data_IF_405280353728
#
_entry.id   IF_405280353728
#
_cell.length_a   1.000
_cell.length_b   1.000
_cell.length_c   1.000
_cell.angle_alpha   90.00
_cell.angle_beta   90.00
_cell.angle_gamma   90.00
#
_symmetry.space_group_name_H-M   'P 1'
#
loop_
_entity.id
_entity.type
_entity.pdbx_description
1 polymer ?
#
# COMPACT_ATOMS: atom_id res chain seq x y z
N UNK A 1 71.12 44.95 4.96
CA UNK A 1 72.16 43.30 5.68
C UNK A 1 70.82 43.72 6.60
N UNK A 2 70.67 41.95 6.82
CA UNK A 2 69.69 41.44 8.13
C UNK A 2 68.02 41.46 8.01
N UNK A 3 67.64 40.57 6.91
CA UNK A 3 67.52 39.13 8.03
C UNK A 3 66.24 38.77 8.37
N UNK A 4 65.40 38.66 7.36
CA UNK A 4 64.29 37.40 7.79
C UNK A 4 63.83 36.71 8.46
N UNK A 5 62.65 37.08 9.18
CA UNK A 5 61.64 36.50 10.48
C UNK A 5 60.58 35.62 9.54
N UNK A 6 60.89 34.70 9.57
CA UNK A 6 59.90 33.67 9.03
C UNK A 6 59.94 32.24 10.04
N UNK A 7 59.67 31.97 11.04
CA UNK A 7 58.72 31.25 11.75
C UNK A 7 58.28 31.29 12.53
N UNK A 8 56.74 30.70 11.60
CA UNK A 8 55.75 30.79 12.13
C UNK A 8 54.43 30.48 11.50
N UNK A 9 54.31 29.04 11.16
CA UNK A 9 53.22 28.86 9.79
C UNK A 9 53.22 27.22 9.54
N UNK A 10 53.26 26.48 10.42
CA UNK A 10 52.95 25.02 9.84
C UNK A 10 52.42 24.39 10.41
N UNK A 11 51.26 24.92 11.92
CA UNK A 11 50.51 24.09 12.85
C UNK A 11 49.27 24.97 13.06
N UNK A 12 48.45 24.93 11.79
CA UNK A 12 47.03 25.11 11.52
C UNK A 12 46.21 24.14 10.66
N UNK A 13 46.95 22.99 10.48
CA UNK A 13 46.07 22.60 9.07
C UNK A 13 46.25 20.85 9.48
N UNK A 14 45.67 20.34 11.00
CA UNK A 14 46.06 19.33 11.50
C UNK A 14 43.93 19.38 11.99
N UNK A 15 43.84 20.22 12.63
CA UNK A 15 42.73 20.22 13.46
C UNK A 15 41.14 20.58 12.69
N UNK A 16 41.80 21.45 11.35
CA UNK A 16 40.47 21.55 10.45
C UNK A 16 39.96 20.25 9.45
N UNK A 17 40.78 19.46 9.40
CA UNK A 17 40.50 17.88 8.92
C UNK A 17 40.05 16.55 9.64
N UNK A 18 40.05 16.89 10.77
CA UNK A 18 38.60 16.15 11.80
C UNK A 18 37.02 16.09 11.93
N UNK A 19 37.36 17.79 11.95
CA UNK A 19 35.17 18.04 12.15
C UNK A 19 34.95 17.72 10.63
N UNK A 20 35.22 17.63 9.46
CA UNK A 20 34.76 17.74 8.55
C UNK A 20 34.14 16.15 7.79
N UNK A 21 34.40 15.28 8.72
CA UNK A 21 34.36 14.06 8.78
C UNK A 21 32.84 13.71 9.67
N UNK A 22 31.88 14.03 10.10
CA UNK A 22 30.63 14.02 10.98
C UNK A 22 29.51 14.84 10.35
N UNK A 23 29.49 15.13 8.83
CA UNK A 23 28.80 15.68 7.91
C UNK A 23 28.80 15.48 7.25
N UNK A 24 28.92 13.86 6.31
CA UNK A 24 28.21 12.95 5.31
C UNK A 24 27.75 11.61 6.12
N UNK A 25 26.80 11.44 6.64
CA UNK A 25 26.48 10.30 7.11
C UNK A 25 26.10 9.71 5.53
N UNK A 26 26.76 8.87 5.05
CA UNK A 26 26.80 8.26 3.76
C UNK A 26 25.02 7.36 3.88
N UNK A 27 24.47 8.08 3.23
CA UNK A 27 23.07 6.68 3.18
C UNK A 27 23.60 5.51 3.14
N UNK A 28 23.18 4.85 4.03
CA UNK A 28 23.39 3.26 4.05
C UNK A 28 22.41 3.01 3.47
N UNK A 29 23.03 2.96 1.97
CA UNK A 29 22.39 1.95 0.71
C UNK A 29 22.51 0.64 1.18
N UNK A 30 21.79 -0.02 1.90
CA UNK A 30 22.06 -1.01 2.49
C UNK A 30 20.88 -1.74 2.95
N UNK A 31 19.79 -1.86 1.93
CA UNK A 31 18.73 -2.02 2.19
C UNK A 31 18.24 -3.18 1.17
N UNK A 32 18.66 -4.14 0.78
CA UNK A 32 18.35 -5.09 -0.21
C UNK A 32 17.21 -5.90 -0.02
N UNK A 33 16.08 -5.17 0.37
CA UNK A 33 14.56 -5.35 0.20
C UNK A 33 14.47 -6.78 -0.47
N UNK A 34 14.28 -8.19 0.30
CA UNK A 34 13.95 -9.34 -0.57
C UNK A 34 12.66 -8.86 -1.54
N UNK A 35 12.53 -9.84 -3.14
CA UNK A 35 11.41 -8.83 -3.74
C UNK A 35 10.30 -9.14 -3.42
N UNK A 36 10.10 -9.84 -2.69
CA UNK A 36 8.71 -10.50 -1.32
C UNK A 36 8.29 -9.30 -0.56
N UNK A 37 9.24 -8.16 0.32
CA UNK A 37 9.23 -6.81 0.86
C UNK A 37 8.40 -6.51 -0.02
N UNK A 38 9.36 -5.80 -0.94
CA UNK A 38 8.61 -4.85 -1.93
C UNK A 38 7.48 -4.81 -2.54
N UNK A 39 6.88 -6.63 -2.91
CA UNK A 39 5.75 -7.14 -3.15
C UNK A 39 4.69 -6.37 -2.01
N UNK A 40 4.76 -6.70 -1.20
CA UNK A 40 4.36 -6.57 0.50
C UNK A 40 3.71 -5.86 0.35
N UNK A 41 4.62 -4.28 0.68
CA UNK A 41 4.18 -2.81 -0.16
C UNK A 41 3.37 -2.77 -0.77
N UNK A 42 3.77 -3.06 -2.11
CA UNK A 42 2.79 -2.59 -2.98
C UNK A 42 1.96 -3.24 -2.59
N UNK A 43 1.27 -4.30 -2.12
CA UNK A 43 -0.52 -4.68 -1.82
C UNK A 43 -0.74 -3.46 -1.10
N UNK A 44 0.14 -3.55 0.07
CA UNK A 44 -0.78 -2.39 1.09
C UNK A 44 -1.28 -0.99 0.54
N UNK A 45 -0.27 -0.93 -0.42
CA UNK A 45 -0.47 0.65 -0.83
C UNK A 45 -1.80 0.41 -2.33
N UNK A 46 -2.06 -0.41 -2.69
CA UNK A 46 -3.04 -0.44 -3.62
C UNK A 46 -4.68 -0.98 -2.22
N UNK A 47 -4.35 -1.21 -1.48
CA UNK A 47 -5.05 -1.16 -0.60
C UNK A 47 -5.54 0.64 0.09
N UNK A 48 -4.51 0.80 0.37
CA UNK A 48 -4.53 2.28 0.75
C UNK A 48 -4.93 3.44 -0.22
N UNK A 49 -4.93 3.03 -1.75
CA UNK A 49 -5.54 3.43 -2.84
C UNK A 49 -7.29 3.29 -2.86
N UNK A 50 -7.20 2.09 -2.80
CA UNK A 50 -8.52 1.52 -2.96
C UNK A 50 -9.82 2.44 -1.45
N UNK A 51 -9.08 2.58 -0.31
CA UNK A 51 -9.34 2.89 0.77
C UNK A 51 -9.72 4.42 0.56
N UNK A 52 -8.73 5.13 0.27
CA UNK A 52 -8.77 6.47 0.22
C UNK A 52 -9.66 7.09 -1.54
N UNK A 53 -10.05 5.73 -2.28
CA UNK A 53 -11.54 6.29 -3.31
C UNK A 53 -12.44 5.76 -2.60
N UNK A 54 -12.72 5.52 -1.81
CA UNK A 54 -13.74 5.19 -1.25
C UNK A 54 -14.63 6.26 0.12
N UNK A 55 -13.27 6.80 0.53
CA UNK A 55 -13.80 7.46 1.47
C UNK A 55 -13.74 9.27 1.11
N UNK A 56 -13.55 9.55 -0.98
CA UNK A 56 -14.21 10.33 -1.56
C UNK A 56 -14.88 10.10 -2.27
N UNK A 57 -15.17 8.51 -2.72
CA UNK A 57 -17.03 8.40 -2.69
C UNK A 57 -18.34 9.25 -1.46
N UNK A 58 -17.82 8.64 -0.45
CA UNK A 58 -18.77 9.06 0.90
C UNK A 58 -19.00 10.15 1.21
N UNK A 59 -17.94 10.79 0.60
CA UNK A 59 -17.56 12.29 1.15
C UNK A 59 -18.13 13.11 -0.16
N UNK A 60 -18.27 12.77 -1.10
CA UNK A 60 -18.53 13.33 -2.72
C UNK A 60 -17.31 14.30 -2.97
N UNK A 61 -15.95 14.06 -2.74
CA UNK A 61 -14.53 14.52 -3.08
C UNK A 61 -14.17 13.70 -4.17
N UNK A 62 -14.50 14.41 -5.13
CA UNK A 62 -13.66 14.24 -6.36
C UNK A 62 -12.54 14.12 -6.47
N UNK A 63 -11.71 14.90 -6.03
CA UNK A 63 -10.44 15.47 -5.81
C UNK A 63 -10.05 14.16 -5.60
N UNK A 64 -10.30 13.77 -4.15
CA UNK A 64 -10.15 11.91 -3.15
C UNK A 64 -9.99 11.38 -4.20
N UNK A 65 -11.24 11.39 -4.87
CA UNK A 65 -11.23 9.81 -5.56
C UNK A 65 -10.54 9.84 -6.66
N UNK A 66 -10.43 10.74 -7.32
CA UNK A 66 -9.48 10.84 -8.56
C UNK A 66 -8.02 10.94 -7.93
N UNK A 67 -7.57 11.31 -7.21
CA UNK A 67 -6.10 10.88 -6.49
C UNK A 67 -5.82 9.36 -6.49
N UNK A 68 -6.98 8.91 -5.73
CA UNK A 68 -6.62 7.47 -5.05
C UNK A 68 -6.64 6.58 -6.41
N UNK A 69 -7.80 6.92 -7.42
CA UNK A 69 -7.94 5.89 -8.61
C UNK A 69 -6.23 6.24 -9.45
N UNK A 70 -5.99 7.79 -9.57
CA UNK A 70 -4.05 7.63 -10.01
C UNK A 70 -3.44 7.08 -9.37
N UNK A 71 -3.33 7.03 -7.93
CA UNK A 71 -2.35 6.46 -7.65
C UNK A 71 -2.55 4.86 -7.37
N UNK A 72 -3.88 4.63 -7.68
CA UNK A 72 -4.12 3.21 -7.52
C UNK A 72 -3.18 2.76 -9.14
N UNK A 73 -3.82 3.06 -10.07
CA UNK A 73 -3.33 2.82 -11.67
C UNK A 73 -2.05 3.14 -11.81
N UNK A 74 -0.85 3.71 -11.12
CA UNK A 74 0.14 3.55 -10.99
C UNK A 74 1.02 2.97 -10.41
N UNK A 75 0.07 2.50 -9.15
CA UNK A 75 0.54 1.10 -8.78
C UNK A 75 0.69 -0.50 -9.36
N UNK A 76 -0.54 -0.02 -9.96
CA UNK A 76 -0.93 -1.41 -11.11
C UNK A 76 0.45 -1.11 -11.82
N UNK A 77 0.57 -0.45 -12.58
CA UNK A 77 1.72 -0.71 -13.70
C UNK A 77 3.26 -0.44 -13.09
N UNK A 78 3.20 -0.81 -12.04
CA UNK A 78 4.70 -0.38 -11.32
C UNK A 78 5.53 -1.47 -11.97
N UNK A 79 6.59 -1.11 -12.25
CA UNK A 79 7.55 -2.34 -12.74
C UNK A 79 8.24 -3.25 -11.86
N UNK A 80 8.18 -3.19 -10.63
CA UNK A 80 8.86 -3.89 -9.19
C UNK A 80 7.67 -5.32 -8.96
N UNK A 81 6.77 -5.43 -9.51
CA UNK A 81 5.58 -6.44 -9.90
C UNK A 81 6.42 -7.63 -10.18
N UNK A 82 6.80 -9.06 -9.43
CA UNK A 82 7.15 -9.91 -10.29
C UNK A 82 6.06 -10.33 -11.03
N UNK A 83 5.93 -10.27 -12.40
CA UNK A 83 5.24 -10.64 -13.39
C UNK A 83 5.09 -11.88 -13.56
N UNK A 84 3.74 -12.77 -13.34
CA UNK A 84 3.27 -13.91 -13.60
C UNK A 84 2.89 -14.52 -15.07
N UNK A 85 3.61 -15.39 -15.56
CA UNK A 85 3.22 -15.97 -17.29
C UNK A 85 1.19 -16.12 -17.48
N UNK A 86 0.98 -16.23 -16.45
CA UNK A 86 -0.49 -16.57 -16.82
C UNK A 86 -1.33 -15.04 -17.19
N UNK A 87 -2.04 -15.97 -18.33
CA UNK A 87 -2.95 -15.35 -19.15
C UNK A 87 -3.95 -14.67 -18.36
N UNK A 88 -5.02 -15.32 -17.55
CA UNK A 88 -5.67 -14.51 -16.21
C UNK A 88 -5.16 -13.43 -15.36
N UNK A 89 -4.17 -14.06 -14.61
CA UNK A 89 -3.76 -13.10 -13.66
C UNK A 89 -3.08 -11.80 -14.81
N UNK A 90 -2.84 -11.62 -16.02
CA UNK A 90 -2.67 -10.58 -16.87
C UNK A 90 -3.93 -9.85 -17.27
N UNK A 91 -4.62 -10.07 -17.37
CA UNK A 91 -6.10 -9.72 -17.65
C UNK A 91 -6.66 -9.24 -16.45
N UNK A 92 -6.44 -9.89 -15.54
CA UNK A 92 -7.18 -8.93 -14.28
C UNK A 92 -6.64 -8.03 -14.09
N UNK A 93 -4.82 -7.44 -14.17
CA UNK A 93 -4.01 -6.32 -14.03
C UNK A 93 -4.28 -5.32 -15.23
N UNK A 94 -4.58 -5.71 -16.00
CA UNK A 94 -5.11 -4.78 -17.09
C UNK A 94 -6.59 -4.46 -17.04
N UNK A 95 -7.68 -4.97 -16.42
CA UNK A 95 -8.75 -4.76 -16.11
C UNK A 95 -8.79 -3.95 -14.74
N UNK A 96 -8.05 -4.14 -13.96
CA UNK A 96 -7.84 -2.57 -12.79
C UNK A 96 -7.17 -1.64 -13.65
N UNK A 97 -6.06 -2.01 -14.04
CA UNK A 97 -5.77 -0.38 -14.87
C UNK A 97 -6.84 0.25 -15.81
N UNK A 98 -7.78 -0.34 -16.19
CA UNK A 98 -9.02 0.18 -16.92
C UNK A 98 -9.90 0.75 -15.80
N UNK A 99 -10.41 0.29 -14.99
CA UNK A 99 -11.41 0.20 -14.43
C UNK A 99 -10.62 1.69 -13.17
N UNK A 100 -9.43 1.99 -13.04
CA UNK A 100 -9.13 3.22 -12.59
C UNK A 100 -8.70 4.09 -13.33
N UNK A 101 -8.91 3.64 -14.57
CA UNK A 101 -8.67 5.18 -15.52
C UNK A 101 -10.05 5.12 -15.10
N UNK A 102 -11.56 4.79 -15.71
CA UNK A 102 -12.39 5.25 -15.37
C UNK A 102 -13.09 5.59 -14.23
N UNK A 103 -12.67 5.26 -13.04
CA UNK A 103 -12.80 6.11 -12.25
C UNK A 103 -12.39 7.48 -11.83
N UNK A 104 -11.14 7.74 -12.51
CA UNK A 104 -10.25 9.13 -12.56
C UNK A 104 -11.33 9.80 -13.75
N UNK A 105 -11.89 9.35 -14.65
CA UNK A 105 -12.55 10.23 -16.15
C UNK A 105 -14.08 10.49 -14.90
N UNK A 106 -14.68 9.53 -14.20
CA UNK A 106 -16.03 9.60 -13.68
C UNK A 106 -15.62 10.56 -12.47
N UNK A 107 -14.42 10.79 -11.53
CA UNK A 107 -14.27 11.76 -10.97
C UNK A 107 -14.25 13.21 -11.59
N UNK A 108 -13.43 13.59 -12.65
CA UNK A 108 -13.00 14.29 -13.69
C UNK A 108 -14.38 15.05 -14.01
N UNK A 109 -15.52 14.42 -14.84
CA UNK A 109 -16.79 14.91 -15.05
C UNK A 109 -17.73 14.48 -14.28
N UNK A 110 -17.20 14.80 -12.40
CA UNK A 110 -17.93 14.98 -11.92
C UNK A 110 -19.20 13.92 -11.24
N UNK A 111 -19.04 12.60 -11.88
CA UNK A 111 -20.39 11.69 -11.95
C UNK A 111 -19.97 10.75 -11.10
N UNK A 112 -20.75 10.90 -10.12
CA UNK A 112 -20.33 9.75 -8.96
C UNK A 112 -20.72 8.59 -8.69
N UNK A 113 -22.25 8.33 -9.52
CA UNK A 113 -22.40 7.31 -9.93
C UNK A 113 -21.42 6.57 -10.64
N UNK A 114 -21.19 6.64 -11.59
CA UNK A 114 -20.42 6.21 -12.66
C UNK A 114 -18.82 6.02 -12.25
N UNK A 115 -18.01 6.94 -10.92
CA UNK A 115 -17.69 6.56 -9.92
C UNK A 115 -17.46 5.60 -9.27
N UNK A 116 -18.41 5.40 -8.61
CA UNK A 116 -19.40 4.27 -7.58
C UNK A 116 -19.47 3.11 -8.23
N UNK A 117 -19.67 3.10 -9.49
CA UNK A 117 -19.63 1.72 -10.57
C UNK A 117 -18.16 1.79 -10.47
N UNK A 118 -17.57 2.22 -11.30
CA UNK A 118 -16.05 1.88 -11.42
C UNK A 118 -15.66 1.33 -10.32
N UNK A 119 -15.62 2.53 -9.15
CA UNK A 119 -14.89 1.61 -7.80
C UNK A 119 -15.24 0.04 -7.76
N UNK A 120 -16.58 -0.63 -7.55
CA UNK A 120 -17.41 -2.18 -7.07
C UNK A 120 -16.50 -2.45 -8.06
N UNK A 121 -16.69 -2.64 -10.01
CA UNK A 121 -15.62 -3.50 -10.59
C UNK A 121 -14.39 -3.18 -10.06
N UNK A 122 -13.32 -2.05 -10.02
CA UNK A 122 -12.28 -2.91 -9.29
C UNK A 122 -11.92 -3.93 -7.97
N UNK A 123 -13.23 -3.64 -7.02
CA UNK A 123 -12.90 -4.51 -5.66
C UNK A 123 -12.90 -5.59 -6.66
N UNK A 124 -14.18 -6.03 -6.96
CA UNK A 124 -14.21 -7.01 -7.68
C UNK A 124 -13.29 -7.75 -8.71
N UNK A 125 -12.26 -6.84 -9.38
CA UNK A 125 -11.45 -7.65 -9.89
C UNK A 125 -9.90 -7.98 -8.65
N UNK A 126 -9.91 -7.04 -7.58
CA UNK A 126 -8.81 -7.67 -6.40
C UNK A 126 -9.77 -9.18 -5.86
N UNK A 127 -10.65 -9.11 -5.94
CA UNK A 127 -11.48 -10.20 -4.92
C UNK A 127 -10.75 -11.68 -6.15
N UNK A 128 -11.20 -11.46 -7.45
CA UNK A 128 -11.14 -12.43 -8.43
C UNK A 128 -9.59 -12.93 -8.76
N UNK A 129 -9.02 -11.69 -8.71
CA UNK A 129 -7.54 -11.61 -9.07
C UNK A 129 -6.90 -12.67 -7.52
N UNK A 130 -7.47 -12.29 -6.20
CA UNK A 130 -6.71 -12.43 -5.20
C UNK A 130 -7.26 -14.26 -5.09
N UNK A 131 -8.35 -14.74 -5.77
CA UNK A 131 -9.10 -16.14 -5.00
C UNK A 131 -7.89 -16.81 -6.56
N UNK A 132 -7.99 -16.59 -7.81
CA UNK A 132 -7.19 -16.83 -8.92
C UNK A 132 -5.31 -17.14 -8.37
N UNK A 133 -4.60 -16.09 -7.38
CA UNK A 133 -3.82 -16.11 -7.28
C UNK A 133 -3.30 -17.66 -6.03
N UNK A 134 -4.86 -17.79 -4.97
CA UNK A 134 -4.35 -18.01 -4.17
C UNK A 134 -5.16 -19.74 -4.61
N UNK A 135 -5.67 -20.13 -5.74
CA UNK A 135 -6.60 -21.27 -5.79
C UNK A 135 -6.06 -22.22 -6.83
N UNK A 136 -5.40 -21.00 -8.22
CA UNK A 136 -4.81 -21.69 -8.98
C UNK A 136 -3.71 -21.47 -9.32
N UNK A 137 -2.59 -20.38 -9.17
CA UNK A 137 -1.48 -20.42 -8.75
C UNK A 137 -1.08 -20.55 -7.68
N UNK A 138 -1.29 -20.80 -6.67
CA UNK A 138 -1.24 -20.82 -5.32
C UNK A 138 0.45 -20.26 -4.89
N UNK A 139 0.31 -18.64 -5.55
CA UNK A 139 1.37 -18.26 -5.33
C UNK A 139 1.17 -17.32 -3.76
N UNK A 140 0.12 -17.29 -3.25
CA UNK A 140 -0.22 -17.08 -1.86
C UNK A 140 -0.22 -17.77 -0.98
N UNK A 141 0.42 -17.86 0.33
CA UNK A 141 0.10 -18.33 1.03
C UNK A 141 -0.66 -18.22 2.29
N UNK A 142 -1.29 -19.03 2.29
CA UNK A 142 -3.09 -19.13 3.00
C UNK A 142 -2.72 -18.70 4.29
N UNK A 143 -3.08 -18.16 5.38
CA UNK A 143 -2.33 -18.18 7.07
C UNK A 143 -4.23 -19.06 7.27
N UNK A 144 -3.35 -19.74 8.28
CA UNK A 144 -3.94 -20.28 9.28
C UNK A 144 -4.96 -19.63 9.59
N UNK A 145 -6.45 -20.24 9.19
CA UNK A 145 -7.80 -19.66 10.16
C UNK A 145 -7.23 -19.10 11.68
N UNK A 146 -7.63 -17.80 11.66
CA UNK A 146 -7.32 -17.20 13.16
C UNK A 146 -9.03 -18.00 13.86
N UNK A 147 -8.39 -18.68 14.86
CA UNK A 147 -9.11 -18.93 16.18
C UNK A 147 -10.14 -17.85 16.53
N UNK A 148 -11.75 -18.06 15.89
CA UNK A 148 -12.49 -17.46 16.24
C UNK A 148 -12.73 -17.53 17.62
N UNK A 149 -12.38 -16.23 18.19
CA UNK A 149 -13.29 -15.46 19.74
C UNK A 149 -14.99 -15.30 18.99
N UNK A 150 -15.98 -15.43 19.76
CA UNK A 150 -16.80 -14.93 19.92
C UNK A 150 -16.64 -13.45 20.03
N UNK A 151 -17.27 -12.23 19.70
CA UNK A 151 -17.91 -11.24 19.92
C UNK A 151 -19.10 -11.33 21.28
N UNK A 152 -18.74 -11.09 22.48
CA UNK A 152 -19.86 -11.52 23.71
C UNK A 152 -20.76 -10.47 23.55
N UNK A 153 -21.72 -10.79 22.81
CA UNK A 153 -23.75 -10.38 22.72
C UNK A 153 -23.58 -10.27 24.12
N UNK A 154 -24.38 -9.58 24.69
CA UNK A 154 -25.60 -9.41 25.74
C UNK A 154 -26.83 -9.88 25.28
N UNK A 155 -26.88 -10.77 26.30
CA UNK A 155 -28.13 -11.50 26.64
C UNK A 155 -28.90 -12.24 26.15
N UNK A 156 -28.07 -13.30 25.66
CA UNK A 156 -28.85 -14.92 25.63
C UNK A 156 -28.02 -16.33 25.75
N UNK A 157 -26.54 -16.00 26.14
CA UNK A 157 -25.89 -16.87 26.08
C UNK A 157 -25.34 -17.14 27.98
N UNK A 158 -25.78 -16.31 28.75
CA UNK A 158 -25.89 -16.70 29.91
C UNK A 158 -27.16 -16.92 30.58
N UNK A 159 -28.28 -17.91 29.72
CA UNK A 159 -29.24 -18.36 30.45
C UNK A 159 -29.21 -19.98 31.41
N UNK A 160 -28.99 -19.82 32.99
CA UNK A 160 -29.23 -21.21 33.21
C UNK A 160 -29.66 -22.35 32.42
N UNK A 161 -29.46 -23.37 32.40
CA UNK A 161 -30.03 -24.86 31.71
C UNK A 161 -31.63 -24.67 32.44
N UNK A 162 -32.77 -24.04 32.45
CA UNK A 162 -33.77 -24.01 33.07
C UNK A 162 -34.75 -22.89 32.66
N UNK A 163 -34.59 -22.07 31.72
CA UNK A 163 -34.90 -20.57 32.08
C UNK A 163 -35.23 -20.33 30.43
N UNK A 164 -35.52 -21.52 29.79
CA UNK A 164 -36.03 -20.97 28.40
C UNK A 164 -37.71 -21.68 28.35
N UNK A 165 -38.58 -20.89 29.51
CA UNK A 165 -39.36 -21.62 29.29
C UNK A 165 -40.56 -19.99 29.41
N UNK A 166 -41.11 -19.61 27.76
CA UNK A 166 -41.92 -18.70 27.67
C UNK A 166 -41.78 -17.23 27.14
N UNK A 167 -41.43 -17.18 25.87
CA UNK A 167 -41.61 -15.81 25.10
C UNK A 167 -42.55 -16.81 24.04
N UNK A 168 -44.08 -16.33 23.82
CA UNK A 168 -44.67 -16.00 22.81
C UNK A 168 -44.21 -14.83 21.91
#
# INVERSE_FOLDING_TARGET
MMSRRWTTGFLLLALAGLTLRYVQGDPQVGGGKTPHAAETALMRAKVGSSQKILEGLVSKDFVEIKAGALELKRICQATEWEGHTDSQYSHYRQELVRQTSKLATAADDTNLDGAAFAYFNAVTICIHCHDHCRDVLKIAKIKKPSKIIPIPTTDSDDVPPGEQTNRR
#
